data_IF_878614513291
#
_entry.id   IF_878614513291
#
_cell.length_a   1.000
_cell.length_b   1.000
_cell.length_c   1.000
_cell.angle_alpha   90.00
_cell.angle_beta   90.00
_cell.angle_gamma   90.00
#
_symmetry.space_group_name_H-M   'P 1'
#
loop_
_entity.id
_entity.type
_entity.pdbx_description
1 polymer ?
#
# COMPACT_ATOMS: atom_id res chain seq x y z
N UNK A 1 -1.09 9.25 -21.46
CA UNK A 1 -0.04 8.21 -20.29
C UNK A 1 -0.26 6.88 -21.02
N UNK A 2 1.03 6.83 -22.30
CA UNK A 2 1.21 5.45 -22.34
C UNK A 2 2.13 5.28 -21.23
N UNK A 3 2.56 4.16 -20.96
CA UNK A 3 3.93 3.95 -19.63
C UNK A 3 3.93 2.59 -18.76
N UNK A 4 2.42 2.57 -18.26
CA UNK A 4 2.81 1.79 -16.95
C UNK A 4 2.33 0.17 -17.37
N UNK A 5 1.72 -0.21 -18.50
CA UNK A 5 1.25 -0.93 -19.12
C UNK A 5 2.42 -1.99 -19.90
N UNK A 6 3.36 -1.30 -20.27
CA UNK A 6 4.85 -1.68 -21.22
C UNK A 6 5.80 -2.04 -19.86
N UNK A 7 5.88 -2.23 -18.55
CA UNK A 7 6.87 -2.50 -17.74
C UNK A 7 7.21 -3.93 -18.13
N UNK A 8 8.53 -4.71 -17.72
CA UNK A 8 8.81 -6.08 -17.73
C UNK A 8 8.02 -6.23 -16.52
N UNK A 9 7.56 -8.08 -16.50
CA UNK A 9 7.10 -8.67 -15.41
C UNK A 9 7.79 -8.47 -14.23
N UNK A 10 9.13 -8.53 -14.40
CA UNK A 10 9.96 -8.51 -13.30
C UNK A 10 10.01 -7.38 -12.64
N UNK A 11 10.18 -5.94 -13.23
CA UNK A 11 10.15 -5.01 -12.63
C UNK A 11 8.79 -4.59 -11.61
N UNK A 12 7.43 -4.89 -12.90
CA UNK A 12 6.12 -4.59 -11.95
C UNK A 12 6.13 -5.77 -10.65
N UNK A 13 6.78 -6.51 -10.62
CA UNK A 13 7.11 -7.77 -9.21
C UNK A 13 8.02 -7.13 -8.16
N UNK A 14 9.01 -6.12 -8.44
CA UNK A 14 9.84 -5.54 -7.57
C UNK A 14 8.77 -4.26 -6.84
N UNK A 15 8.10 -3.55 -7.89
CA UNK A 15 7.26 -2.17 -7.24
C UNK A 15 6.01 -3.27 -6.76
N UNK A 16 5.49 -4.51 -7.09
CA UNK A 16 4.88 -4.85 -5.65
C UNK A 16 5.19 -5.27 -4.31
N UNK A 17 6.10 -5.85 -4.93
CA UNK A 17 7.17 -5.81 -3.15
C UNK A 17 7.76 -5.15 -2.14
N UNK A 18 8.02 -4.00 -3.03
CA UNK A 18 8.52 -2.65 -2.08
C UNK A 18 7.35 -1.99 -1.28
N UNK A 19 6.45 -1.67 -2.73
CA UNK A 19 4.74 -1.33 -2.17
C UNK A 19 4.25 -2.39 -0.80
N UNK A 20 4.08 -3.46 -1.23
CA UNK A 20 4.58 -4.39 -0.26
C UNK A 20 4.70 -4.14 1.35
N UNK A 21 5.97 -4.18 1.29
CA UNK A 21 6.82 -4.11 2.17
C UNK A 21 6.54 -2.88 2.95
N UNK A 22 6.36 -1.72 2.40
CA UNK A 22 5.73 -0.44 3.32
C UNK A 22 4.30 -0.73 3.98
N UNK A 23 3.57 -1.18 3.21
CA UNK A 23 2.00 -1.65 3.81
C UNK A 23 2.17 -2.51 4.84
N UNK A 24 3.27 -3.56 4.76
CA UNK A 24 3.35 -4.32 5.97
C UNK A 24 3.99 -3.48 7.32
N UNK A 25 5.25 -2.93 6.76
CA UNK A 25 5.77 -1.79 8.00
C UNK A 25 4.16 -0.76 8.36
N UNK A 26 3.41 -0.18 7.87
CA UNK A 26 2.41 0.41 8.40
C UNK A 26 1.57 -0.32 9.32
N UNK A 27 1.10 -1.60 8.67
CA UNK A 27 0.47 -2.68 9.85
C UNK A 27 1.28 -2.69 11.31
N UNK A 28 2.55 -3.02 10.85
CA UNK A 28 3.19 -3.07 12.27
C UNK A 28 2.94 -2.02 13.10
N UNK A 29 3.33 -0.76 12.61
CA UNK A 29 3.50 0.89 13.19
C UNK A 29 2.43 0.59 13.93
N UNK A 30 0.77 0.20 12.87
CA UNK A 30 -0.59 0.40 13.96
C UNK A 30 -0.91 -0.80 14.92
N UNK A 31 -0.28 -1.85 14.74
CA UNK A 31 -0.52 -2.80 16.06
C UNK A 31 0.55 -2.71 17.05
N UNK A 32 1.83 -2.07 16.62
CA UNK A 32 2.81 -1.33 17.89
C UNK A 32 1.95 -0.55 18.61
N UNK A 33 1.83 0.68 17.67
CA UNK A 33 0.98 1.78 18.44
C UNK A 33 -0.68 1.99 18.95
N UNK A 34 -1.57 1.07 19.87
CA UNK A 34 -2.87 1.25 19.75
C UNK A 34 -3.08 2.57 20.15
N UNK A 35 -4.25 3.31 19.56
CA UNK A 35 -4.41 4.38 19.59
C UNK A 35 -5.28 4.43 20.91
N UNK A 36 -5.77 3.51 21.91
CA UNK A 36 -6.24 3.29 23.39
C UNK A 36 -5.23 3.82 24.17
N UNK A 37 -3.62 4.52 23.88
CA UNK A 37 -2.96 5.09 24.69
C UNK A 37 -2.42 4.43 25.83
N UNK A 38 -2.32 2.84 25.81
CA UNK A 38 -1.53 2.16 26.81
C UNK A 38 -1.07 0.59 26.46
N UNK A 39 0.07 1.31 26.70
CA UNK A 39 1.22 -0.23 26.93
C UNK A 39 1.76 -0.25 25.01
N UNK A 40 3.11 0.30 24.98
CA UNK A 40 4.65 -0.01 25.09
C UNK A 40 4.83 1.52 25.03
N UNK A 41 4.89 2.19 25.77
CA UNK A 41 5.95 3.15 25.71
C UNK A 41 7.32 3.47 26.46
N UNK A 42 7.51 2.16 26.96
CA UNK A 42 8.67 1.79 28.03
C UNK A 42 10.29 2.03 27.47
N UNK A 43 10.63 1.84 26.30
CA UNK A 43 11.56 1.84 25.61
C UNK A 43 11.81 2.20 24.32
N UNK A 44 10.67 3.06 23.49
CA UNK A 44 11.25 3.47 22.25
C UNK A 44 11.61 4.97 22.27
N UNK A 45 12.42 5.49 21.58
CA UNK A 45 13.00 6.79 21.37
C UNK A 45 11.80 7.31 20.59
N UNK A 46 11.72 8.89 21.13
CA UNK A 46 10.71 9.33 20.77
C UNK A 46 10.89 10.04 19.38
N UNK A 47 12.31 10.11 18.93
CA UNK A 47 12.40 9.76 17.37
C UNK A 47 11.80 9.20 16.43
N UNK A 48 11.68 8.05 17.26
CA UNK A 48 11.75 6.83 16.31
C UNK A 48 9.91 6.79 16.04
N UNK A 49 9.30 6.92 17.40
CA UNK A 49 7.81 7.35 16.95
C UNK A 49 7.77 8.64 16.41
N UNK A 50 7.96 9.56 16.29
CA UNK A 50 7.31 10.59 15.47
C UNK A 50 7.93 10.20 13.98
N UNK A 51 9.47 9.22 13.67
CA UNK A 51 8.95 8.93 12.35
C UNK A 51 8.27 7.90 11.64
N UNK A 52 7.68 6.87 13.24
CA UNK A 52 6.54 6.18 12.41
C UNK A 52 5.15 6.73 11.93
N UNK A 53 4.68 7.63 12.91
CA UNK A 53 3.66 8.92 12.75
C UNK A 53 3.81 9.73 11.83
N UNK A 54 5.17 9.83 11.62
CA UNK A 54 5.12 10.34 10.40
C UNK A 54 5.03 9.63 8.74
N UNK A 55 5.28 8.59 8.82
CA UNK A 55 5.68 7.42 7.84
C UNK A 55 4.03 6.98 7.54
N UNK A 56 2.87 6.82 9.00
CA UNK A 56 1.82 6.96 8.97
C UNK A 56 0.96 7.37 8.50
N UNK A 57 1.18 9.03 8.55
CA UNK A 57 0.33 9.86 7.83
C UNK A 57 0.74 9.78 6.73
N UNK A 58 1.89 9.85 6.05
CA UNK A 58 2.72 9.63 4.74
C UNK A 58 1.36 8.46 3.80
N UNK A 59 1.59 7.50 4.25
CA UNK A 59 0.62 6.48 3.80
C UNK A 59 -0.44 6.67 3.62
N UNK A 60 -1.20 7.00 4.45
CA UNK A 60 -2.91 7.38 4.52
C UNK A 60 -2.99 8.56 3.53
N UNK A 61 -2.17 9.78 3.84
CA UNK A 61 -2.30 10.88 2.83
C UNK A 61 -1.90 10.33 1.09
N UNK A 62 -1.18 9.56 0.90
CA UNK A 62 -0.89 8.49 -0.14
C UNK A 62 -2.00 7.84 -1.13
N UNK A 63 -2.56 7.11 0.34
CA UNK A 63 -4.09 6.40 0.05
C UNK A 63 -4.82 7.15 -0.33
N UNK A 64 -5.18 8.33 0.63
CA UNK A 64 -6.30 8.92 0.56
C UNK A 64 -6.29 10.25 -1.22
N UNK A 65 -4.96 9.92 -1.75
CA UNK A 65 -5.30 10.64 -3.05
C UNK A 65 -5.22 9.82 -4.34
N UNK A 66 -5.36 8.30 -3.59
CA UNK A 66 -5.86 7.68 -4.71
C UNK A 66 -7.60 7.85 -5.26
N UNK A 67 -7.88 7.44 -6.51
CA UNK A 67 -9.47 7.39 -6.37
C UNK A 67 -10.27 6.17 -5.66
N UNK A 68 -11.61 6.61 -5.70
CA UNK A 68 -12.49 5.35 -4.89
C UNK A 68 -12.45 4.27 -4.64
N UNK A 69 -12.32 3.38 -6.04
CA UNK A 69 -11.97 2.42 -6.16
C UNK A 69 -10.55 1.73 -5.62
N UNK A 70 -9.78 2.13 -6.19
CA UNK A 70 -8.25 2.05 -5.99
C UNK A 70 -7.71 2.10 -4.78
N UNK A 71 -8.60 3.04 -3.61
CA UNK A 71 -8.40 3.18 -2.32
C UNK A 71 -9.16 2.15 -1.47
N UNK A 72 -10.31 1.85 -2.07
CA UNK A 72 -11.05 1.22 -1.30
C UNK A 72 -10.76 -0.27 -1.35
N UNK A 73 -10.21 -0.69 -2.51
CA UNK A 73 -9.18 -1.83 -2.51
C UNK A 73 -8.41 -2.03 -1.62
N UNK A 74 -7.50 -0.68 -1.64
CA UNK A 74 -6.08 -0.98 -0.76
C UNK A 74 -6.36 -0.79 0.96
N UNK A 75 -7.27 -0.63 1.22
CA UNK A 75 -8.31 -0.49 2.60
C UNK A 75 -8.40 -1.87 2.61
N UNK A 76 -9.23 -2.54 1.97
CA UNK A 76 -9.78 -3.61 2.67
C UNK A 76 -9.01 -4.57 2.45
N UNK A 77 -7.71 -4.98 1.34
CA UNK A 77 -7.11 -5.65 1.06
C UNK A 77 -5.55 -5.54 2.13
N UNK A 78 -5.07 -4.41 2.32
CA UNK A 78 -3.83 -4.38 2.44
C UNK A 78 -3.70 -3.59 4.17
N UNK A 79 -4.90 -3.01 4.20
CA UNK A 79 -4.81 -2.32 5.46
C UNK A 79 -5.76 -2.67 6.81
N UNK A 80 -6.36 -3.52 6.06
CA UNK A 80 -7.60 -4.06 7.38
C UNK A 80 -6.70 -5.32 7.55
N UNK A 81 -7.34 -5.27 9.05
CA UNK A 81 -6.59 -6.18 10.26
C UNK A 81 -6.32 -7.52 10.10
N UNK A 82 -7.78 -7.86 8.93
CA UNK A 82 -8.04 -9.50 9.18
C UNK A 82 -7.50 -10.28 7.75
N UNK A 83 -6.69 -9.16 6.97
CA UNK A 83 -6.34 -9.53 6.00
C UNK A 83 -5.49 -10.35 5.51
N UNK A 84 -4.70 -10.71 6.79
CA UNK A 84 -4.04 -12.10 6.22
C UNK A 84 -4.50 -13.68 5.93
N UNK A 85 -5.64 -13.68 5.98
CA UNK A 85 -6.65 -14.76 5.92
C UNK A 85 -7.77 -14.34 4.94
N UNK A 86 -7.83 -13.12 4.16
CA UNK A 86 -8.70 -12.56 3.21
C UNK A 86 -8.01 -13.08 1.78
N UNK A 87 -8.72 -14.21 0.51
CA UNK A 87 -7.86 -14.24 -0.51
C UNK A 87 -8.46 -12.63 -1.38
N UNK A 88 -8.12 -13.18 -2.49
CA UNK A 88 -8.09 -12.03 -3.48
C UNK A 88 -9.40 -11.99 -4.12
N UNK A 89 -9.92 -13.63 -4.21
CA UNK A 89 -11.14 -13.86 -4.76
C UNK A 89 -12.35 -13.49 -3.78
N UNK A 90 -12.38 -13.19 -2.68
CA UNK A 90 -13.19 -12.68 -1.95
C UNK A 90 -13.32 -11.42 -2.19
N UNK A 91 -12.23 -10.47 -1.89
CA UNK A 91 -12.48 -9.12 -1.91
C UNK A 91 -13.02 -8.70 -3.53
N UNK A 92 -12.78 -9.44 -4.78
CA UNK A 92 -13.60 -8.37 -5.83
C UNK A 92 -15.05 -9.47 -6.29
N UNK A 93 -15.24 -10.44 -4.89
CA UNK A 93 -16.61 -11.21 -5.50
C UNK A 93 -17.38 -10.32 -3.85
N UNK A 94 -17.05 -10.48 -2.89
CA UNK A 94 -17.97 -10.34 -1.69
C UNK A 94 -17.72 -8.72 -1.14
N UNK A 95 -16.27 -7.87 -1.75
CA UNK A 95 -16.20 -6.47 -0.91
C UNK A 95 -16.43 -5.68 -1.75
N UNK A 96 -16.23 -5.80 -3.05
CA UNK A 96 -16.39 -4.38 -4.33
C UNK A 96 -18.20 -4.58 -4.62
N UNK A 97 -18.45 -3.59 -4.94
CA UNK A 97 -19.66 -3.44 -5.18
C UNK A 97 -20.30 -2.30 -6.36
N UNK A 98 -20.54 -2.84 -7.55
CA UNK A 98 -20.90 -4.29 -8.19
C UNK A 98 -19.35 -5.12 -8.12
N UNK A 99 -19.84 -6.58 -7.68
CA UNK A 99 -18.75 -7.24 -7.95
C UNK A 99 -17.77 -7.28 -9.06
N UNK A 100 -16.52 -7.36 -9.18
CA UNK A 100 -15.69 -7.08 -10.07
C UNK A 100 -14.98 -7.95 -10.78
N UNK A 101 -14.83 -8.56 -12.09
CA UNK A 101 -13.88 -9.34 -12.71
C UNK A 101 -12.39 -9.53 -12.03
N UNK A 102 -11.44 -10.92 -11.97
CA UNK A 102 -10.25 -10.38 -11.36
C UNK A 102 -9.27 -9.82 -12.48
N UNK A 103 -9.87 -9.44 -13.51
CA UNK A 103 -8.79 -9.09 -14.79
C UNK A 103 -9.05 -7.63 -14.08
N UNK A 104 -10.32 -6.85 -13.76
CA UNK A 104 -10.61 -5.98 -14.00
C UNK A 104 -9.32 -5.71 -12.09
N UNK A 105 -9.73 -6.62 -11.46
CA UNK A 105 -9.02 -6.12 -9.95
C UNK A 105 -7.95 -6.39 -10.31
N UNK A 106 -7.15 -7.06 -11.43
CA UNK A 106 -5.62 -6.96 -10.99
C UNK A 106 -5.01 -5.81 -11.63
N UNK A 107 -5.82 -5.01 -12.68
CA UNK A 107 -5.69 -3.56 -13.18
C UNK A 107 -5.86 -2.76 -12.19
N UNK A 108 -6.99 -2.31 -11.88
CA UNK A 108 -7.25 -1.83 -10.42
C UNK A 108 -6.08 -1.85 -9.33
N UNK A 109 -5.63 -3.01 -8.84
CA UNK A 109 -4.34 -3.56 -7.81
C UNK A 109 -3.01 -3.14 -8.58
N UNK A 110 -2.94 -3.05 -9.63
CA UNK A 110 -1.85 -2.29 -10.51
C UNK A 110 -1.65 -0.76 -10.51
N UNK A 111 -2.56 -0.42 -11.16
CA UNK A 111 -2.85 1.09 -10.63
C UNK A 111 -2.73 1.57 -9.31
N UNK A 112 -3.21 1.49 -8.39
CA UNK A 112 -3.37 1.58 -7.17
C UNK A 112 -1.37 1.68 -6.77
N UNK A 113 -1.09 0.34 -6.94
CA UNK A 113 0.39 -0.07 -6.06
C UNK A 113 1.22 0.67 -7.24
N UNK A 114 1.12 1.06 -8.67
CA UNK A 114 1.53 2.47 -9.41
C UNK A 114 1.60 3.46 -9.23
N UNK A 115 0.43 4.10 -8.37
CA UNK A 115 0.25 5.71 -8.22
C UNK A 115 0.77 5.58 -6.66
N UNK A 116 0.74 4.62 -5.63
CA UNK A 116 1.35 4.48 -4.40
C UNK A 116 3.04 4.49 -4.41
N UNK A 117 3.55 3.54 -5.36
CA UNK A 117 4.79 3.65 -5.32
C UNK A 117 5.48 5.09 -5.80
N UNK A 118 4.84 5.42 -6.93
CA UNK A 118 5.22 7.07 -7.22
C UNK A 118 5.26 8.65 -6.21
N UNK A 119 4.28 8.00 -5.40
CA UNK A 119 4.00 9.30 -4.27
C UNK A 119 4.95 9.04 -3.37
N UNK A 120 5.28 7.98 -3.19
CA UNK A 120 6.33 7.28 -1.99
C UNK A 120 7.88 7.46 -3.16
N UNK A 121 7.76 7.92 -3.87
CA UNK A 121 9.41 8.20 -4.71
C UNK A 121 9.61 6.61 -4.74
N UNK A 122 9.35 5.24 -5.47
CA UNK A 122 9.66 4.67 -5.55
C UNK A 122 9.94 4.36 -6.89
N UNK A 123 8.60 5.07 -7.47
CA UNK A 123 8.74 5.25 -9.21
C UNK A 123 9.18 6.10 -9.59
N UNK A 124 9.92 6.85 -10.56
CA UNK A 124 9.91 8.33 -11.28
C UNK A 124 8.67 8.05 -11.72
N UNK A 125 8.54 9.52 -12.68
CA UNK A 125 7.34 10.00 -13.52
C UNK A 125 7.39 8.81 -14.87
N UNK A 126 8.68 8.76 -14.63
CA UNK A 126 8.86 7.91 -16.21
C UNK A 126 9.18 6.36 -16.21
N UNK A 127 8.29 5.55 -15.49
CA UNK A 127 8.04 4.18 -15.41
C UNK A 127 9.49 3.57 -15.59
N UNK A 128 10.21 3.94 -14.99
CA UNK A 128 11.65 3.27 -14.41
C UNK A 128 11.58 2.70 -13.27
N UNK A 129 12.12 2.18 -12.51
CA UNK A 129 12.27 1.91 -10.75
C UNK A 129 12.95 2.84 -10.37
N UNK A 130 12.84 3.53 -9.21
CA UNK A 130 14.05 4.06 -9.09
C UNK A 130 15.57 3.25 -8.15
N UNK A 131 16.74 3.10 -9.63
CA UNK A 131 17.68 2.38 -9.02
C UNK A 131 18.50 3.49 -7.37
N UNK A 132 17.96 4.48 -7.04
CA UNK A 132 18.72 4.77 -5.92
C UNK A 132 18.39 4.05 -4.91
N UNK A 133 18.37 2.38 -4.69
CA UNK A 133 18.40 1.93 -3.50
C UNK A 133 20.41 1.71 -2.99
N UNK A 134 21.19 2.65 -2.13
CA UNK A 134 22.31 2.85 -1.85
C UNK A 134 22.26 1.88 -0.36
#
# INVERSE_FOLDING_TARGET
MKGVDELHKGERKAILQSVESLLEKYRLCKYLIPEDGQSIRSNYDIESLEKHRTFCRKIEQAVSQLPDREQFLIKERYLGVNTDYITDYRVYRDRFNPPISEGTYTKIRWRAMCKLAIMLGILEGDGKPNCTMN
#
